data_IF_760270828557
#
_entry.id   IF_760270828557
#
_cell.length_a   1.000
_cell.length_b   1.000
_cell.length_c   1.000
_cell.angle_alpha   90.00
_cell.angle_beta   90.00
_cell.angle_gamma   90.00
#
_symmetry.space_group_name_H-M   'P 1'
#
loop_
_entity.id
_entity.type
_entity.pdbx_description
1 polymer ?
#
# COMPACT_ATOMS: atom_id res chain seq x y z
N UNK A 1 -5.55 -10.03 32.27
CA UNK A 1 -5.22 -9.58 31.21
C UNK A 1 -4.59 -9.95 29.84
N UNK A 2 -3.55 -10.70 30.10
CA UNK A 2 -2.21 -11.15 28.95
C UNK A 2 -2.56 -12.01 28.35
N UNK A 3 -3.67 -12.96 28.57
CA UNK A 3 -3.88 -14.21 28.32
C UNK A 3 -5.48 -13.59 27.45
N UNK A 4 -5.90 -12.81 27.91
CA UNK A 4 -7.29 -12.26 27.03
C UNK A 4 -6.94 -11.86 25.87
N UNK A 5 -5.66 -11.30 25.56
CA UNK A 5 -5.16 -10.39 24.61
C UNK A 5 -4.54 -11.77 23.72
N UNK A 6 -4.14 -12.83 24.14
CA UNK A 6 -3.35 -14.08 23.20
C UNK A 6 -5.06 -14.44 22.50
N UNK A 7 -5.68 -14.48 23.43
CA UNK A 7 -7.26 -15.54 23.08
C UNK A 7 -7.81 -14.60 21.74
N UNK A 8 -7.44 -13.28 21.79
CA UNK A 8 -7.80 -12.66 21.13
C UNK A 8 -7.16 -12.80 19.62
N UNK A 9 -6.30 -13.06 20.25
CA UNK A 9 -5.41 -13.39 18.34
C UNK A 9 -5.87 -14.39 18.04
N UNK A 10 -5.70 -15.50 18.79
CA UNK A 10 -5.91 -16.62 18.53
C UNK A 10 -7.40 -17.17 17.53
N UNK A 11 -8.32 -16.17 17.90
CA UNK A 11 -9.43 -15.94 16.90
C UNK A 11 -9.36 -16.47 15.53
N UNK A 12 -10.10 -16.90 15.32
CA UNK A 12 -10.16 -17.33 13.76
C UNK A 12 -10.30 -16.44 12.56
N UNK A 13 -10.38 -15.22 13.10
CA UNK A 13 -10.65 -13.92 12.07
C UNK A 13 -9.90 -13.46 11.92
N UNK A 14 -8.65 -12.89 13.16
CA UNK A 14 -7.84 -12.44 13.30
C UNK A 14 -6.57 -13.29 11.85
N UNK A 15 -6.36 -14.64 12.09
CA UNK A 15 -5.54 -15.70 11.76
C UNK A 15 -5.80 -15.80 10.23
N UNK A 16 -6.83 -15.50 9.91
CA UNK A 16 -7.90 -15.64 8.24
C UNK A 16 -6.93 -14.25 7.61
N UNK A 17 -7.68 -12.98 8.54
CA UNK A 17 -7.10 -11.85 8.14
C UNK A 17 -5.47 -11.77 8.05
N UNK A 18 -4.74 -12.30 8.53
CA UNK A 18 -3.31 -12.29 8.77
C UNK A 18 -2.38 -12.75 7.23
N UNK A 19 -3.03 -14.40 7.13
CA UNK A 19 -2.32 -14.96 5.73
C UNK A 19 -3.27 -14.43 4.46
N UNK A 20 -4.37 -14.02 4.29
CA UNK A 20 -4.85 -13.02 3.22
C UNK A 20 -4.04 -11.60 3.27
N UNK A 21 -3.89 -11.10 4.34
CA UNK A 21 -3.14 -10.06 4.14
C UNK A 21 -1.48 -9.99 3.75
N UNK A 22 -0.67 -11.17 3.97
CA UNK A 22 -0.17 -12.27 3.37
C UNK A 22 0.53 -12.12 1.93
N UNK A 23 -0.95 -13.14 1.56
CA UNK A 23 -1.56 -13.31 0.00
C UNK A 23 -1.33 -11.71 -0.96
N UNK A 24 -2.22 -11.01 -0.11
CA UNK A 24 -2.06 -9.18 -0.54
C UNK A 24 -0.91 -8.75 -0.84
N UNK A 25 -0.26 -8.91 0.22
CA UNK A 25 1.35 -8.18 -0.23
C UNK A 25 1.91 -8.53 -1.07
N UNK A 26 2.05 -9.84 -0.93
CA UNK A 26 2.63 -10.60 -2.41
C UNK A 26 2.21 -10.53 -3.94
N UNK A 27 0.63 -10.80 -3.59
CA UNK A 27 0.49 -10.59 -5.20
C UNK A 27 0.22 -8.91 -5.51
N UNK A 28 0.51 -8.35 -4.58
CA UNK A 28 0.55 -6.94 -5.36
C UNK A 28 1.96 -6.56 -5.53
N UNK A 29 2.99 -6.90 -4.79
CA UNK A 29 4.32 -7.48 -5.10
C UNK A 29 4.76 -8.02 -6.40
N UNK A 30 3.82 -9.38 -6.34
CA UNK A 30 4.03 -9.63 -8.36
C UNK A 30 3.87 -8.65 -8.84
N UNK A 31 2.58 -8.19 -9.25
CA UNK A 31 2.02 -6.72 -9.75
C UNK A 31 3.17 -5.62 -10.10
N UNK A 32 3.59 -5.47 -8.95
CA UNK A 32 5.03 -4.55 -9.36
C UNK A 32 6.11 -5.46 -10.37
N UNK A 33 6.38 -6.41 -9.46
CA UNK A 33 7.50 -7.05 -10.93
C UNK A 33 6.84 -7.37 -12.37
N UNK A 34 5.42 -7.79 -12.19
CA UNK A 34 5.21 -7.64 -14.03
C UNK A 34 5.34 -6.21 -14.62
N UNK A 35 5.05 -5.17 -13.93
CA UNK A 35 4.99 -3.27 -14.49
C UNK A 35 6.58 -3.41 -14.92
N UNK A 36 7.41 -3.79 -13.57
CA UNK A 36 8.54 -3.72 -13.97
C UNK A 36 9.59 -4.77 -15.60
N UNK A 37 9.11 -5.43 -15.25
CA UNK A 37 9.72 -6.37 -16.69
C UNK A 37 8.95 -5.94 -17.96
N UNK A 38 7.78 -5.04 -18.08
CA UNK A 38 7.32 -4.73 -19.50
C UNK A 38 7.67 -3.01 -19.35
N UNK A 39 8.85 -2.81 -18.94
CA UNK A 39 9.30 -1.55 -18.81
C UNK A 39 8.68 -0.55 -18.68
N UNK A 40 7.41 -0.37 -18.15
CA UNK A 40 6.66 0.44 -17.34
C UNK A 40 7.02 0.70 -15.68
N UNK A 41 7.11 2.23 -15.37
CA UNK A 41 7.68 2.55 -14.01
C UNK A 41 6.55 2.12 -12.85
N UNK A 42 7.06 1.57 -12.33
CA UNK A 42 5.72 0.32 -11.42
C UNK A 42 5.48 1.09 -10.22
N UNK A 43 5.93 2.31 -9.98
CA UNK A 43 5.63 3.50 -8.86
C UNK A 43 5.16 4.23 -9.60
N UNK A 44 4.29 5.36 -9.12
CA UNK A 44 3.61 6.62 -9.17
C UNK A 44 2.69 6.41 -9.72
N UNK A 45 1.65 6.79 -10.36
CA UNK A 45 0.15 6.64 -11.03
C UNK A 45 -0.14 5.24 -11.68
N UNK A 46 0.95 4.57 -11.94
CA UNK A 46 0.83 2.81 -12.72
C UNK A 46 0.32 2.26 -11.51
N UNK A 47 1.04 2.21 -9.95
CA UNK A 47 0.74 1.93 -8.77
C UNK A 47 -0.69 1.79 -8.23
N UNK A 48 -1.29 2.85 -8.62
CA UNK A 48 -3.03 2.46 -7.89
C UNK A 48 -3.53 1.93 -8.86
N UNK A 49 -3.22 1.06 -9.70
CA UNK A 49 -4.24 -0.15 -10.14
C UNK A 49 -3.81 -1.22 -9.23
N UNK A 50 -2.77 -1.44 -8.48
CA UNK A 50 -2.84 -2.63 -7.26
C UNK A 50 -3.70 -2.33 -6.19
N UNK A 51 -4.56 -1.35 -6.55
CA UNK A 51 -5.63 -0.81 -5.21
C UNK A 51 -7.03 -2.01 -5.62
N UNK A 52 -6.69 -2.50 -7.36
CA UNK A 52 -7.96 -3.41 -7.10
C UNK A 52 -7.69 -4.61 -6.78
N UNK A 53 -6.75 -5.34 -6.44
CA UNK A 53 -5.98 -6.80 -5.64
C UNK A 53 -6.29 -6.44 -4.62
N UNK A 54 -6.03 -5.17 -3.84
CA UNK A 54 -6.50 -5.20 -2.50
C UNK A 54 -7.93 -5.46 -2.26
N UNK A 55 -8.83 -4.95 -3.03
CA UNK A 55 -10.22 -4.67 -3.00
C UNK A 55 -10.94 -6.32 -3.27
N UNK A 56 -10.39 -6.80 -4.00
CA UNK A 56 -10.41 -8.17 -4.76
C UNK A 56 -10.54 -9.35 -3.31
N UNK A 57 -8.72 -9.33 -2.55
CA UNK A 57 -8.60 -10.21 -1.45
C UNK A 57 -9.38 -9.99 -0.53
N UNK A 58 -9.37 -8.96 -0.22
CA UNK A 58 -10.75 -8.28 0.69
C UNK A 58 -12.06 -9.06 0.87
N UNK A 59 -12.46 -8.85 -0.51
CA UNK A 59 -13.96 -9.53 -0.66
C UNK A 59 -13.82 -10.92 -0.50
N UNK A 60 -12.21 -11.49 -1.10
CA UNK A 60 -12.41 -12.79 -1.09
C UNK A 60 -12.21 -13.18 0.07
N UNK A 61 -11.69 -12.71 1.22
CA UNK A 61 -11.55 -12.90 2.86
C UNK A 61 -12.49 -12.74 3.65
N UNK A 62 -13.40 -11.64 3.56
CA UNK A 62 -14.97 -11.63 4.13
C UNK A 62 -15.80 -13.10 3.40
N UNK A 63 -16.02 -12.87 2.20
CA UNK A 63 -16.55 -14.78 1.50
C UNK A 63 -15.97 -16.07 2.21
N UNK A 64 -14.63 -16.05 2.17
CA UNK A 64 -14.16 -17.24 3.06
C UNK A 64 -14.58 -17.15 4.24
N UNK A 65 -14.03 -15.88 5.16
CA UNK A 65 -14.81 -15.71 6.75
C UNK A 65 -16.24 -16.25 6.96
N UNK A 66 -17.52 -15.50 6.24
CA UNK A 66 -18.63 -15.62 6.25
C UNK A 66 -19.11 -17.18 6.09
N UNK A 67 -18.13 -17.97 5.09
CA UNK A 67 -18.72 -19.37 4.54
C UNK A 67 -18.15 -20.16 5.79
N UNK A 68 -17.12 -19.93 6.29
CA UNK A 68 -15.85 -21.54 7.16
C UNK A 68 -16.54 -21.10 8.46
N UNK A 69 -16.28 -19.72 8.75
CA UNK A 69 -16.64 -19.28 10.35
C UNK A 69 -18.20 -18.95 10.38
N UNK A 70 -18.64 -17.69 9.82
CA UNK A 70 -19.58 -17.22 9.91
C UNK A 70 -20.98 -17.97 9.98
N UNK A 71 -21.09 -18.94 9.83
CA UNK A 71 -22.00 -19.80 9.25
C UNK A 71 -23.03 -18.95 7.74
N UNK A 72 -22.72 -18.26 7.36
CA UNK A 72 -23.42 -17.62 6.33
C UNK A 72 -23.72 -16.56 6.36
N UNK A 73 -23.42 -15.76 7.76
CA UNK A 73 -23.37 -14.08 8.43
C UNK A 73 -22.34 -13.76 8.69
N UNK A 74 -22.24 -12.91 8.65
CA UNK A 74 -20.66 -12.14 9.45
C UNK A 74 -21.46 -10.27 9.80
N UNK A 75 -21.07 -10.31 10.69
CA UNK A 75 -21.17 -9.04 11.31
C UNK A 75 -20.26 -7.95 10.65
N UNK A 76 -20.86 -6.44 10.53
CA UNK A 76 -20.33 -5.74 9.77
C UNK A 76 -18.79 -5.05 10.53
N UNK A 77 -18.75 -5.29 11.83
CA UNK A 77 -17.81 -5.07 12.90
C UNK A 77 -16.61 -6.13 12.25
N UNK A 78 -16.86 -7.07 12.34
CA UNK A 78 -15.99 -8.53 11.60
C UNK A 78 -15.49 -7.56 10.33
N UNK A 79 -16.24 -7.85 9.37
CA UNK A 79 -16.24 -7.15 8.30
C UNK A 79 -14.84 -5.71 7.67
N UNK A 80 -15.17 -5.26 8.82
CA UNK A 80 -14.19 -4.01 9.01
C UNK A 80 -12.85 -4.12 9.08
N UNK A 81 -13.16 -5.26 10.35
CA UNK A 81 -11.78 -5.82 11.13
C UNK A 81 -10.86 -6.50 10.15
N UNK A 82 -11.56 -7.35 8.95
CA UNK A 82 -10.61 -7.87 7.90
C UNK A 82 -9.77 -6.79 6.77
N UNK A 83 -11.20 -5.96 6.81
CA UNK A 83 -10.71 -5.43 5.52
C UNK A 83 -9.41 -4.58 5.91
N UNK A 84 -9.66 -4.04 7.58
CA UNK A 84 -8.13 -3.39 8.10
C UNK A 84 -7.19 -3.91 8.43
N UNK A 85 -7.10 -5.52 8.59
CA UNK A 85 -5.83 -6.31 8.71
C UNK A 85 -5.20 -6.04 7.68
N UNK A 86 -6.21 -7.08 6.42
CA UNK A 86 -5.70 -7.36 5.25
C UNK A 86 -5.10 -6.00 4.87
N UNK A 87 -5.63 -4.84 4.56
CA UNK A 87 -5.21 -3.94 4.11
C UNK A 87 -3.71 -3.60 4.81
N UNK A 88 -3.69 -3.45 6.08
CA UNK A 88 -1.92 -3.19 6.66
C UNK A 88 -1.53 -3.75 6.58
N UNK A 89 -1.37 -5.27 7.22
CA UNK A 89 -0.04 -6.35 6.59
C UNK A 89 0.40 -6.52 5.39
N UNK A 90 -0.79 -6.29 4.53
CA UNK A 90 -0.61 -6.61 2.78
C UNK A 90 0.04 -5.13 2.21
N UNK A 91 -0.29 -3.85 2.80
CA UNK A 91 0.71 -2.79 2.46
C UNK A 91 1.84 -2.90 3.08
N UNK A 92 2.28 -3.73 4.74
CA UNK A 92 3.88 -3.55 4.92
C UNK A 92 4.51 -4.31 4.20
N UNK A 93 3.86 -5.72 4.00
CA UNK A 93 4.59 -6.55 3.25
C UNK A 93 4.89 -6.07 1.65
N UNK A 94 4.11 -5.36 1.10
CA UNK A 94 4.36 -5.26 -0.34
C UNK A 94 5.17 -3.19 0.06
N UNK A 95 5.44 -3.01 0.68
CA UNK A 95 6.44 -1.83 1.14
C UNK A 95 7.52 -2.10 1.16
N UNK A 96 7.75 -3.14 2.21
CA UNK A 96 8.56 -4.06 2.46
C UNK A 96 9.37 -4.45 0.89
N UNK A 97 9.12 -5.13 0.42
CA UNK A 97 9.26 -5.98 -0.37
C UNK A 97 10.18 -5.01 -1.85
N UNK A 98 8.75 -4.10 -1.66
CA UNK A 98 9.54 -2.66 -2.87
C UNK A 98 10.61 -2.23 -2.25
N UNK A 99 11.09 -1.76 -1.03
CA UNK A 99 12.04 -0.80 -0.76
C UNK A 99 13.43 -2.15 -0.92
N UNK A 100 13.23 -3.20 -0.33
CA UNK A 100 14.11 -3.94 -0.38
C UNK A 100 14.82 -4.64 -2.21
N UNK A 101 13.51 -4.25 -3.28
CA UNK A 101 13.74 -4.13 -4.46
C UNK A 101 14.87 -3.39 -5.02
N UNK A 102 14.10 -1.99 -4.32
CA UNK A 102 14.84 -0.93 -5.15
C UNK A 102 16.10 -0.19 -4.50
N UNK A 103 16.21 -1.24 -3.54
CA UNK A 103 17.87 -1.14 -2.16
C UNK A 103 18.61 -1.74 -3.29
N UNK A 104 18.44 -3.33 -3.17
CA UNK A 104 19.01 -4.23 -3.68
C UNK A 104 19.59 -4.71 -5.20
N UNK A 105 17.89 -4.29 -5.79
CA UNK A 105 18.44 -5.34 -7.03
C UNK A 105 18.39 -3.68 -7.95
N UNK A 106 17.72 -2.86 -8.33
CA UNK A 106 17.87 -1.67 -9.00
C UNK A 106 17.33 -0.14 -8.65
N UNK A 107 17.66 0.45 -7.78
CA UNK A 107 17.73 1.90 -7.52
C UNK A 107 17.35 2.79 -8.69
N UNK A 108 17.75 2.44 -9.89
CA UNK A 108 17.46 3.27 -11.25
C UNK A 108 15.82 3.92 -11.14
N UNK A 109 14.80 2.95 -10.38
CA UNK A 109 13.38 3.40 -10.27
C UNK A 109 12.85 3.69 -9.47
N UNK A 110 13.92 4.42 -8.49
CA UNK A 110 13.33 5.38 -7.48
C UNK A 110 13.87 6.62 -7.93
N UNK A 111 15.03 6.79 -8.89
CA UNK A 111 15.65 8.35 -9.43
C UNK A 111 14.57 8.47 -10.42
N UNK A 112 14.29 7.10 -11.33
CA UNK A 112 13.03 7.85 -12.26
C UNK A 112 11.50 7.72 -11.75
N UNK A 113 11.19 7.25 -10.46
CA UNK A 113 10.06 7.58 -9.75
C UNK A 113 9.70 9.12 -9.03
N UNK A 114 11.64 10.35 -8.71
CA UNK A 114 11.65 11.47 -8.17
C UNK A 114 11.85 12.20 -9.35
N UNK A 115 12.24 11.70 -10.93
CA UNK A 115 12.34 12.73 -11.88
C UNK A 115 10.89 12.59 -12.06
N UNK A 116 9.72 11.80 -12.37
CA UNK A 116 8.41 12.09 -12.53
C UNK A 116 7.95 12.59 -12.17
N UNK A 117 8.18 12.28 -10.73
CA UNK A 117 7.53 13.11 -9.44
C UNK A 117 7.46 15.00 -9.38
N UNK A 118 9.00 15.54 -9.99
CA UNK A 118 9.15 16.61 -9.74
C UNK A 118 8.80 17.24 -11.43
N UNK A 119 9.05 16.26 -12.86
CA UNK A 119 8.24 16.65 -13.87
C UNK A 119 7.01 17.08 -13.65
N UNK A 120 5.72 16.30 -12.93
CA UNK A 120 4.19 16.59 -12.64
C UNK A 120 4.42 17.94 -12.12
N UNK A 121 5.17 17.83 -10.68
CA UNK A 121 5.26 18.71 -10.35
C UNK A 121 5.55 20.65 -10.73
N UNK A 122 6.37 20.42 -11.86
CA UNK A 122 6.78 21.57 -12.42
C UNK A 122 5.64 21.59 -13.83
N UNK A 123 5.00 20.36 -14.30
CA UNK A 123 3.76 20.69 -15.12
C UNK A 123 2.60 21.28 -14.81
N UNK A 124 2.33 21.47 -13.58
CA UNK A 124 0.92 22.15 -12.76
C UNK A 124 1.68 23.20 -12.05
N UNK A 125 2.54 23.97 -11.68
CA UNK A 125 2.99 24.60 -11.21
C UNK A 125 2.49 26.13 -11.12
N UNK A 126 1.75 26.57 -12.23
CA UNK A 126 1.04 27.62 -12.24
C UNK A 126 -0.11 27.32 -11.38
N UNK A 127 -0.79 26.45 -11.17
CA UNK A 127 -2.06 25.89 -10.65
C UNK A 127 -1.89 25.64 -9.50
N UNK A 128 -0.61 25.11 -8.74
CA UNK A 128 -0.18 24.28 -7.72
C UNK A 128 -0.03 26.19 -6.63
N UNK A 129 0.85 26.58 -7.60
CA UNK A 129 1.37 27.95 -6.88
C UNK A 129 0.18 29.19 -6.47
N UNK A 130 -0.79 28.91 -7.63
CA UNK A 130 -2.34 29.86 -7.11
C UNK A 130 -3.18 29.34 -5.70
N UNK A 131 -3.03 27.72 -5.27
CA UNK A 131 -3.53 27.57 -4.62
C UNK A 131 -2.83 27.64 -3.05
N UNK A 132 -1.74 27.39 -3.56
CA UNK A 132 -0.91 26.88 -2.25
C UNK A 132 0.32 28.18 -1.74
N UNK A 133 0.47 29.13 -2.56
CA UNK A 133 1.43 30.08 -2.47
C UNK A 133 2.99 29.51 -3.02
N UNK A 134 3.49 30.48 -3.39
CA UNK A 134 5.09 30.07 -3.95
C UNK A 134 6.17 29.28 -3.06
N UNK A 135 6.46 29.95 -1.45
CA UNK A 135 7.16 29.33 -0.75
C UNK A 135 6.98 27.89 -0.05
N UNK A 136 5.27 27.43 -0.12
CA UNK A 136 5.13 25.97 0.37
C UNK A 136 5.41 24.89 -1.41
N UNK A 137 4.66 25.53 -2.11
CA UNK A 137 5.49 24.99 -3.27
C UNK A 137 7.34 24.47 -3.19
N UNK A 138 7.86 25.64 -2.85
CA UNK A 138 9.46 25.38 -2.86
C UNK A 138 9.34 24.30 -2.00
N UNK A 139 8.78 24.23 -1.26
CA UNK A 139 9.21 23.44 0.37
C UNK A 139 8.94 22.55 -0.17
N UNK A 140 7.65 21.74 -0.34
CA UNK A 140 7.21 20.37 -1.47
C UNK A 140 8.19 20.04 -2.68
N UNK A 141 8.77 20.87 -3.31
CA UNK A 141 9.81 20.29 -4.33
C UNK A 141 10.67 19.58 -3.61
N UNK A 142 11.31 21.02 -2.11
CA UNK A 142 12.60 20.56 -1.99
C UNK A 142 12.56 19.08 -1.13
N UNK A 143 11.36 18.86 -0.55
CA UNK A 143 11.16 17.57 0.08
C UNK A 143 10.85 16.49 -0.97
N UNK A 144 10.40 16.43 -2.19
CA UNK A 144 10.70 15.23 -3.03
C UNK A 144 11.86 15.39 -3.56
N UNK A 145 12.82 16.26 -3.85
CA UNK A 145 14.21 16.06 -4.14
C UNK A 145 15.14 15.80 -2.71
N UNK A 146 14.54 15.22 -1.92
CA UNK A 146 15.34 15.77 -0.54
C UNK A 146 14.66 14.06 -0.24
N UNK A 147 13.63 13.25 -1.11
CA UNK A 147 13.17 11.53 -0.15
C UNK A 147 14.41 11.02 -0.49
N UNK A 148 14.25 9.84 0.33
CA UNK A 148 15.13 8.72 0.64
C UNK A 148 14.17 7.51 0.27
N UNK A 149 14.71 6.34 -0.11
CA UNK A 149 14.29 4.99 -0.45
C UNK A 149 13.26 4.54 0.52
N UNK A 150 13.76 4.81 1.87
CA UNK A 150 12.94 4.47 3.07
C UNK A 150 12.10 4.61 3.26
N UNK A 151 11.28 6.05 2.83
CA UNK A 151 10.38 6.72 3.37
C UNK A 151 8.97 6.18 2.00
N UNK A 152 9.59 5.40 0.95
CA UNK A 152 8.37 4.82 -0.02
C UNK A 152 7.56 4.05 1.40
N UNK A 153 8.10 3.53 2.01
CA UNK A 153 7.08 2.33 3.18
C UNK A 153 6.29 2.90 3.72
N UNK A 154 6.49 4.41 4.60
CA UNK A 154 5.80 5.22 5.22
C UNK A 154 4.60 5.48 4.60
N UNK A 155 5.12 6.26 3.10
CA UNK A 155 3.95 6.77 1.99
C UNK A 155 3.39 5.41 1.45
N UNK A 156 3.58 4.52 1.24
CA UNK A 156 2.95 3.43 1.06
C UNK A 156 1.91 2.97 1.99
N UNK A 157 1.91 2.75 3.55
CA UNK A 157 1.52 2.28 4.38
C UNK A 157 -0.26 3.83 4.98
N UNK A 158 0.44 5.18 4.47
CA UNK A 158 -0.20 6.44 4.58
C UNK A 158 -1.12 5.96 3.46
N UNK A 159 -0.54 6.01 2.55
CA UNK A 159 -2.11 6.22 1.51
C UNK A 159 -3.11 4.60 1.56
N UNK A 160 -2.70 3.66 2.19
CA UNK A 160 -3.69 2.29 2.28
C UNK A 160 -4.42 2.45 3.63
N UNK A 161 -3.83 3.47 4.57
CA UNK A 161 -4.83 3.36 5.56
C UNK A 161 -5.97 4.50 5.64
N UNK A 162 -5.57 5.77 4.92
CA UNK A 162 -6.46 7.02 4.80
C UNK A 162 -7.73 5.98 4.25
N UNK A 163 -7.66 5.03 2.94
CA UNK A 163 -8.99 4.37 2.27
C UNK A 163 -9.60 3.73 3.17
#
# INVERSE_FOLDING_TARGET
MMQSIIDYFNKPLLKISLIFGVITGLSAFAFFLCLYFLGILPLGNNKMMDFGIYVILIAACCWYYRKKVGNGFMHLWEALTIGYVVNCVGALINGWLIYLFITFVDPSIFTNYIAEMLSLLNEGKEQLVAEIKEPDFLKMYQSIQAMEPSELISDEVSKKMVL
#
